data_IF_536538251379
#
_entry.id   IF_536538251379
#
_cell.length_a   1.000
_cell.length_b   1.000
_cell.length_c   1.000
_cell.angle_alpha   90.00
_cell.angle_beta   90.00
_cell.angle_gamma   90.00
#
_symmetry.space_group_name_H-M   'P 1'
#
loop_
_entity.id
_entity.type
_entity.pdbx_description
1 polymer ?
#
# COMPACT_ATOMS: atom_id res chain seq x y z
N UNK A 1 -49.21 -40.08 6.46
CA UNK A 1 -47.92 -39.69 5.40
C UNK A 1 -47.38 -38.80 4.73
N UNK A 2 -47.87 -37.53 4.35
CA UNK A 2 -47.94 -36.48 3.53
C UNK A 2 -47.11 -34.95 4.42
N UNK A 3 -47.03 -35.39 5.33
CA UNK A 3 -46.01 -33.99 5.81
C UNK A 3 -44.70 -34.36 6.46
N UNK A 4 -44.18 -35.38 5.99
CA UNK A 4 -42.48 -35.35 6.27
C UNK A 4 -41.49 -35.14 5.00
N UNK A 5 -42.27 -35.28 4.12
CA UNK A 5 -41.14 -35.16 2.76
C UNK A 5 -40.90 -33.56 2.27
N UNK A 6 -41.45 -32.81 2.78
CA UNK A 6 -41.39 -31.19 2.66
C UNK A 6 -40.29 -30.48 4.02
N UNK A 7 -39.96 -30.93 4.49
CA UNK A 7 -39.45 -30.59 5.78
C UNK A 7 -37.15 -30.89 5.31
N UNK A 8 -37.28 -32.27 4.32
CA UNK A 8 -36.36 -32.76 3.57
C UNK A 8 -35.96 -31.89 2.16
N UNK A 9 -36.41 -31.31 1.49
CA UNK A 9 -36.90 -30.39 0.15
C UNK A 9 -36.32 -28.99 0.63
N UNK A 10 -36.67 -28.60 1.77
CA UNK A 10 -36.29 -27.27 2.93
C UNK A 10 -34.78 -27.29 2.80
N UNK A 11 -34.36 -28.50 3.45
CA UNK A 11 -33.25 -28.52 4.00
C UNK A 11 -31.83 -28.78 2.57
N UNK A 12 -32.13 -28.99 1.88
CA UNK A 12 -31.59 -29.80 0.49
C UNK A 12 -30.88 -28.66 -0.28
N UNK A 13 -32.50 -27.89 -0.18
CA UNK A 13 -32.37 -26.50 -0.89
C UNK A 13 -31.39 -25.48 0.14
N UNK A 14 -31.35 -25.65 1.01
CA UNK A 14 -30.63 -24.78 2.18
C UNK A 14 -29.25 -24.80 1.87
N UNK A 15 -28.70 -26.26 1.70
CA UNK A 15 -27.60 -26.83 1.40
C UNK A 15 -26.80 -26.45 0.05
N UNK A 16 -27.74 -26.39 -0.84
CA UNK A 16 -27.29 -25.88 -2.35
C UNK A 16 -26.85 -24.41 -2.28
N UNK A 17 -27.52 -23.54 -1.19
CA UNK A 17 -27.06 -21.87 -1.57
C UNK A 17 -25.77 -21.81 -0.77
N UNK A 18 -25.39 -21.95 0.09
CA UNK A 18 -23.96 -22.35 1.03
C UNK A 18 -23.22 -22.28 -0.05
N UNK A 19 -22.96 -22.82 -1.29
CA UNK A 19 -21.59 -23.19 -1.89
C UNK A 19 -21.76 -22.59 -2.94
N UNK A 20 -22.93 -21.58 -3.49
CA UNK A 20 -22.79 -20.59 -4.72
C UNK A 20 -21.48 -19.21 -4.56
N UNK A 21 -20.91 -19.63 -3.18
CA UNK A 21 -20.46 -17.94 -2.91
C UNK A 21 -19.14 -18.64 -3.07
N UNK A 22 -17.90 -19.10 -3.62
CA UNK A 22 -17.02 -19.57 -3.84
C UNK A 22 -16.95 -19.00 -5.51
N UNK A 23 -16.34 -18.41 -5.82
CA UNK A 23 -16.05 -18.22 -7.23
C UNK A 23 -14.74 -18.50 -7.57
N UNK A 24 -14.18 -18.80 -8.42
CA UNK A 24 -12.88 -19.63 -8.65
C UNK A 24 -11.90 -19.00 -7.90
N UNK A 25 -10.90 -19.54 -7.46
CA UNK A 25 -9.63 -18.97 -7.02
C UNK A 25 -8.87 -18.98 -7.72
N UNK A 26 -8.14 -17.52 -7.74
CA UNK A 26 -7.03 -17.34 -8.24
C UNK A 26 -5.80 -18.30 -8.34
N UNK A 27 -6.09 -18.95 -9.18
CA UNK A 27 -4.35 -19.82 -9.52
C UNK A 27 -3.67 -19.03 -10.21
N UNK A 28 -3.40 -17.85 -10.06
CA UNK A 28 -1.85 -17.16 -10.50
C UNK A 28 -1.24 -18.06 -9.40
N UNK A 29 -0.20 -18.24 -10.53
CA UNK A 29 1.07 -19.19 -9.43
C UNK A 29 1.36 -18.63 -8.12
N UNK A 30 0.60 -19.22 -7.34
CA UNK A 30 0.53 -18.84 -5.72
C UNK A 30 1.09 -20.40 -5.97
N UNK A 31 2.65 -20.27 -5.92
CA UNK A 31 3.39 -21.30 -5.96
C UNK A 31 3.03 -21.75 -3.92
N UNK A 32 3.31 -22.70 -4.08
CA UNK A 32 2.68 -23.41 -2.61
C UNK A 32 3.40 -22.60 -1.38
N UNK A 33 2.74 -22.18 -1.07
CA UNK A 33 2.95 -20.64 -0.31
C UNK A 33 4.06 -21.15 0.82
N UNK A 34 5.05 -20.37 0.28
CA UNK A 34 6.82 -20.88 1.07
C UNK A 34 6.18 -19.92 1.97
N UNK A 35 6.85 -20.89 3.53
CA UNK A 35 6.03 -20.49 5.11
C UNK A 35 7.22 -19.09 4.68
N UNK A 36 6.57 -18.10 5.14
CA UNK A 36 7.02 -16.70 5.46
C UNK A 36 8.10 -16.56 5.97
N UNK A 37 9.61 -15.80 5.88
CA UNK A 37 10.64 -15.91 6.87
C UNK A 37 10.05 -15.81 7.92
N UNK A 38 10.21 -16.21 9.05
CA UNK A 38 9.77 -15.48 10.47
C UNK A 38 11.02 -14.70 11.20
N UNK A 39 10.90 -13.78 11.53
CA UNK A 39 11.76 -12.83 11.92
C UNK A 39 11.43 -12.15 13.30
N UNK A 40 12.34 -11.78 14.11
CA UNK A 40 12.43 -11.48 15.51
C UNK A 40 13.00 -10.09 15.44
N UNK A 41 11.97 -9.38 16.01
CA UNK A 41 12.40 -7.61 16.21
C UNK A 41 12.10 -7.23 17.68
N UNK A 42 13.11 -7.39 18.31
CA UNK A 42 12.86 -6.82 19.72
C UNK A 42 12.78 -5.10 19.52
N UNK A 43 12.45 -4.70 20.65
CA UNK A 43 12.60 -3.36 20.82
C UNK A 43 13.73 -2.48 21.23
N UNK A 44 14.87 -2.03 20.10
CA UNK A 44 15.82 -1.46 20.11
C UNK A 44 16.12 -0.46 21.26
N UNK A 45 17.22 -0.11 21.83
CA UNK A 45 17.78 0.85 22.96
C UNK A 45 18.00 1.77 22.09
N UNK A 46 18.53 3.29 23.22
CA UNK A 46 19.40 4.52 22.51
C UNK A 46 20.46 4.45 23.53
N UNK A 47 20.86 4.96 23.07
CA UNK A 47 22.13 6.14 23.88
C UNK A 47 21.89 7.38 24.30
N UNK A 48 21.81 7.92 25.85
CA UNK A 48 21.39 9.63 25.85
C UNK A 48 20.19 10.09 25.34
N UNK A 49 20.10 11.03 24.67
CA UNK A 49 19.33 11.63 24.41
C UNK A 49 18.03 10.98 23.33
N UNK A 50 18.74 10.04 22.18
CA UNK A 50 17.69 9.65 21.16
C UNK A 50 17.08 8.41 22.12
N UNK A 51 17.01 8.35 23.17
CA UNK A 51 15.60 7.13 24.31
C UNK A 51 14.86 7.75 23.85
N UNK A 52 14.32 9.08 24.36
CA UNK A 52 13.21 9.58 24.23
C UNK A 52 12.12 9.36 22.71
N UNK A 53 12.89 8.77 21.67
CA UNK A 53 12.24 8.98 20.29
C UNK A 53 12.33 7.20 20.42
N UNK A 54 12.43 6.30 21.38
CA UNK A 54 12.77 4.88 20.47
C UNK A 54 11.57 4.03 20.55
N UNK A 55 10.28 4.75 21.51
CA UNK A 55 8.66 4.22 21.00
C UNK A 55 8.61 4.36 19.54
N UNK A 56 8.55 5.64 19.59
CA UNK A 56 8.25 5.77 18.03
C UNK A 56 9.12 4.89 16.90
N UNK A 57 10.51 5.01 16.83
CA UNK A 57 11.15 4.36 16.24
C UNK A 57 11.00 2.64 16.00
N UNK A 58 11.22 2.09 17.48
CA UNK A 58 10.52 0.63 17.35
C UNK A 58 9.16 0.48 17.13
N UNK A 59 7.98 1.30 16.80
CA UNK A 59 6.32 1.08 16.69
C UNK A 59 6.67 1.03 14.70
N UNK A 60 7.72 2.21 14.09
CA UNK A 60 7.67 2.57 12.52
C UNK A 60 8.33 0.79 12.73
N UNK A 61 9.66 0.55 12.96
CA UNK A 61 10.12 -0.67 12.66
C UNK A 61 9.45 -1.37 12.05
N UNK A 62 8.19 -2.05 13.66
CA UNK A 62 7.47 -3.36 13.60
C UNK A 62 6.24 -3.06 12.15
N UNK A 63 6.08 -2.08 12.60
CA UNK A 63 4.38 -1.95 11.55
C UNK A 63 5.05 -1.99 10.07
N UNK A 64 6.14 -1.52 9.65
CA UNK A 64 6.82 -1.59 8.02
C UNK A 64 6.72 -3.27 7.67
N UNK A 65 7.77 -4.01 8.75
CA UNK A 65 8.17 -5.00 8.60
C UNK A 65 7.29 -6.16 8.56
N UNK A 66 5.90 -5.83 9.49
CA UNK A 66 4.87 -6.41 10.13
C UNK A 66 3.88 -6.08 8.64
N UNK A 67 3.83 -5.39 8.05
CA UNK A 67 2.74 -4.97 6.37
C UNK A 67 3.53 -5.16 5.39
N UNK A 68 4.84 -5.56 5.35
CA UNK A 68 5.73 -5.80 4.15
C UNK A 68 4.92 -6.92 2.92
N UNK A 69 4.01 -8.34 3.77
CA UNK A 69 3.63 -9.61 2.60
C UNK A 69 5.09 -10.08 2.55
N UNK A 70 6.20 -9.96 3.18
CA UNK A 70 7.49 -10.71 2.55
C UNK A 70 8.27 -11.39 3.69
N UNK A 71 7.65 -11.00 5.53
CA UNK A 71 7.95 -11.59 6.16
C UNK A 71 6.86 -11.66 7.39
N UNK A 72 6.74 -12.79 8.08
CA UNK A 72 6.41 -13.17 9.33
C UNK A 72 6.91 -12.22 10.55
N UNK A 73 6.40 -12.13 11.80
CA UNK A 73 6.78 -11.53 12.73
C UNK A 73 7.04 -12.95 13.49
N UNK A 74 7.50 -12.98 14.79
CA UNK A 74 7.38 -13.71 15.63
C UNK A 74 6.79 -13.03 17.01
N UNK A 75 6.39 -13.56 17.41
CA UNK A 75 5.42 -12.69 18.63
C UNK A 75 6.68 -12.09 19.81
N UNK A 76 6.36 -11.30 20.47
CA UNK A 76 7.26 -10.29 21.28
C UNK A 76 7.55 -11.17 22.54
N UNK A 77 6.14 -11.22 22.95
CA UNK A 77 6.27 -12.51 24.49
C UNK A 77 6.56 -13.08 24.74
N UNK A 78 7.28 -14.23 23.51
CA UNK A 78 8.48 -15.39 23.12
C UNK A 78 9.54 -14.94 22.83
N UNK A 79 10.08 -13.47 23.22
CA UNK A 79 11.51 -13.25 23.23
C UNK A 79 12.34 -13.91 24.42
N UNK A 80 13.41 -13.89 24.30
CA UNK A 80 14.68 -13.58 25.30
C UNK A 80 14.42 -12.67 26.16
N UNK A 81 14.95 -12.41 27.82
CA UNK A 81 14.56 -11.13 28.61
C UNK A 81 15.64 -10.33 27.55
N UNK A 82 16.99 -10.75 27.33
CA UNK A 82 18.07 -9.86 26.60
C UNK A 82 17.57 -9.49 25.33
N UNK A 83 18.17 -8.05 24.90
CA UNK A 83 18.45 -7.65 23.46
C UNK A 83 19.85 -7.31 23.49
N UNK A 84 20.16 -8.10 22.31
CA UNK A 84 21.59 -7.63 22.04
C UNK A 84 21.65 -6.40 21.13
N UNK A 85 22.44 -5.72 21.09
CA UNK A 85 22.49 -4.51 20.43
C UNK A 85 23.94 -4.17 19.16
N UNK A 86 25.05 -5.28 19.49
CA UNK A 86 26.24 -5.11 18.39
C UNK A 86 26.18 -6.97 18.55
N UNK A 87 26.86 -6.87 17.23
CA UNK A 87 27.21 -8.39 17.19
C UNK A 87 28.16 -8.75 18.46
N UNK A 88 29.01 -8.25 18.79
CA UNK A 88 30.01 -8.97 19.87
C UNK A 88 29.17 -9.45 21.45
N UNK A 89 27.94 -9.06 21.61
CA UNK A 89 27.14 -9.56 22.64
C UNK A 89 26.57 -10.68 22.64
N UNK A 90 26.56 -11.52 21.02
CA UNK A 90 26.68 -12.90 20.67
C UNK A 90 27.83 -13.57 21.18
N UNK A 91 27.57 -14.80 21.89
CA UNK A 91 28.87 -15.76 22.41
C UNK A 91 29.19 -16.18 21.27
N UNK A 92 30.99 -16.45 20.85
CA UNK A 92 31.30 -17.45 20.02
C UNK A 92 31.13 -18.98 20.60
N UNK A 93 30.84 -19.56 19.70
CA UNK A 93 31.40 -21.07 20.00
C UNK A 93 32.52 -21.31 20.22
N UNK A 94 32.89 -22.27 21.37
CA UNK A 94 34.00 -22.86 21.68
C UNK A 94 34.76 -23.43 20.65
N UNK A 95 35.77 -22.76 20.46
CA UNK A 95 36.93 -23.52 19.51
C UNK A 95 36.82 -25.11 19.84
N UNK A 96 36.99 -25.67 19.01
CA UNK A 96 37.07 -27.39 19.05
C UNK A 96 38.17 -27.69 19.77
N UNK A 97 38.17 -27.80 21.26
CA UNK A 97 39.57 -28.00 21.52
C UNK A 97 40.35 -28.61 20.94
N UNK A 98 41.76 -28.89 20.71
CA UNK A 98 42.64 -29.67 20.16
C UNK A 98 42.24 -31.39 20.74
N UNK A 99 42.14 -31.90 20.06
CA UNK A 99 41.87 -33.62 20.87
C UNK A 99 43.11 -34.11 22.08
N UNK A 100 43.33 -33.51 23.19
CA UNK A 100 43.60 -33.66 24.60
C UNK A 100 43.86 -33.39 25.33
N UNK A 101 42.50 -33.18 26.17
CA UNK A 101 42.51 -33.09 27.57
C UNK A 101 42.65 -33.56 28.39
N UNK A 102 44.06 -33.53 29.24
CA UNK A 102 43.98 -34.21 30.32
C UNK A 102 43.32 -34.23 31.25
N UNK A 103 43.03 -35.46 32.06
CA UNK A 103 41.95 -36.20 32.69
C UNK A 103 42.10 -35.19 34.35
N UNK A 104 41.47 -34.08 34.46
CA UNK A 104 41.38 -33.26 35.92
C UNK A 104 41.45 -31.60 35.37
N UNK A 105 41.62 -31.54 34.55
CA UNK A 105 41.00 -29.91 34.24
C UNK A 105 39.57 -29.16 33.53
N UNK A 106 39.27 -28.85 34.60
CA UNK A 106 37.76 -28.28 34.87
C UNK A 106 38.18 -27.26 33.38
N UNK A 107 37.39 -27.74 32.79
CA UNK A 107 37.37 -26.32 31.47
C UNK A 107 36.30 -25.40 31.75
N UNK A 108 37.29 -24.25 31.95
CA UNK A 108 36.90 -22.98 32.79
C UNK A 108 35.51 -22.76 31.60
N UNK A 109 34.70 -22.71 32.12
CA UNK A 109 32.85 -22.26 31.80
C UNK A 109 33.71 -21.00 31.25
N UNK A 110 33.47 -21.02 30.11
CA UNK A 110 33.39 -18.85 29.07
C UNK A 110 32.53 -18.66 30.42
N UNK A 111 33.34 -17.81 30.67
CA UNK A 111 32.74 -16.53 32.04
C UNK A 111 32.82 -15.36 30.60
N UNK A 112 31.76 -15.26 30.00
CA UNK A 112 31.53 -14.44 29.32
C UNK A 112 30.25 -13.64 29.67
N UNK A 113 29.21 -12.87 29.62
CA UNK A 113 28.07 -12.61 29.75
C UNK A 113 27.97 -12.18 28.25
N UNK A 114 26.96 -13.02 27.93
CA UNK A 114 26.79 -12.41 26.09
C UNK A 114 25.28 -13.52 25.76
N UNK A 115 24.58 -13.24 24.96
CA UNK A 115 23.23 -14.04 24.22
C UNK A 115 23.89 -14.76 22.93
N UNK A 116 22.87 -16.65 22.90
CA UNK A 116 22.87 -17.16 22.03
C UNK A 116 22.06 -17.00 21.13
N UNK A 117 22.50 -16.81 20.10
CA UNK A 117 21.90 -17.36 18.86
C UNK A 117 20.28 -18.29 18.88
N UNK A 118 20.90 -19.24 19.31
CA UNK A 118 19.81 -20.28 19.86
C UNK A 118 18.45 -19.68 20.50
N UNK A 119 18.68 -19.07 21.24
CA UNK A 119 17.89 -18.73 22.33
C UNK A 119 16.80 -17.71 21.38
N UNK A 120 17.02 -17.19 19.99
CA UNK A 120 16.15 -17.13 19.20
C UNK A 120 15.25 -17.35 18.15
N UNK A 121 16.66 -18.72 17.55
CA UNK A 121 16.05 -19.70 16.47
C UNK A 121 15.79 -20.70 17.00
N UNK A 122 15.52 -21.12 18.62
CA UNK A 122 14.56 -22.23 19.24
C UNK A 122 13.74 -21.92 19.86
N UNK A 123 12.50 -22.63 19.82
CA UNK A 123 11.25 -22.37 20.55
C UNK A 123 11.56 -21.72 22.33
N UNK A 124 10.96 -20.77 22.55
CA UNK A 124 9.55 -20.26 22.57
C UNK A 124 9.56 -19.58 20.87
N UNK A 125 10.70 -18.43 20.77
CA UNK A 125 10.97 -17.39 20.07
C UNK A 125 10.54 -18.47 18.43
N UNK A 126 11.47 -19.44 18.07
CA UNK A 126 11.72 -19.82 17.31
C UNK A 126 11.65 -19.27 15.73
N UNK A 127 12.45 -18.23 15.26
CA UNK A 127 12.61 -17.23 14.42
C UNK A 127 13.81 -17.46 13.54
N UNK A 128 13.51 -17.44 11.92
CA UNK A 128 14.37 -17.37 11.25
C UNK A 128 15.44 -16.35 11.51
N UNK A 129 15.39 -15.43 11.34
CA UNK A 129 15.82 -14.08 11.38
C UNK A 129 15.91 -13.63 12.85
N UNK A 130 16.82 -12.51 12.99
CA UNK A 130 16.72 -11.33 13.75
C UNK A 130 17.25 -9.90 13.36
N UNK A 131 16.41 -9.18 13.35
CA UNK A 131 16.62 -7.85 13.79
C UNK A 131 17.11 -7.18 14.97
N UNK A 132 18.20 -6.29 15.23
CA UNK A 132 19.02 -6.16 16.43
C UNK A 132 19.71 -4.66 16.43
N UNK A 133 20.27 -3.64 17.33
CA UNK A 133 20.96 -2.69 17.20
C UNK A 133 20.68 -1.64 18.18
N UNK A 134 20.99 -0.58 17.85
CA UNK A 134 21.04 0.55 18.71
C UNK A 134 20.46 1.55 18.14
N UNK A 135 20.25 2.82 18.55
CA UNK A 135 20.47 4.40 18.46
C UNK A 135 21.25 4.91 19.17
N UNK A 136 21.93 5.80 18.59
CA UNK A 136 22.61 7.06 19.73
C UNK A 136 22.50 8.42 18.66
N UNK A 137 22.54 9.60 20.01
CA UNK A 137 22.64 11.32 19.26
C UNK A 137 24.32 11.17 19.31
N UNK A 138 24.02 12.05 18.14
CA UNK A 138 25.93 12.85 18.45
C UNK A 138 26.00 13.50 17.25
N UNK A 139 26.14 15.12 17.57
CA UNK A 139 26.21 16.29 17.45
C UNK A 139 25.07 16.90 16.19
N UNK A 140 24.19 15.90 17.12
CA UNK A 140 22.77 16.55 16.68
C UNK A 140 22.22 15.40 15.34
N UNK A 141 22.29 14.90 15.54
CA UNK A 141 22.40 13.71 14.37
C UNK A 141 22.03 12.49 15.05
N UNK A 142 20.76 12.04 14.71
CA UNK A 142 20.14 10.25 15.13
C UNK A 142 21.17 9.34 14.26
N UNK A 143 21.72 8.25 15.33
CA UNK A 143 22.05 7.53 14.17
C UNK A 143 21.71 6.05 14.49
N UNK A 144 21.71 5.10 13.74
CA UNK A 144 21.20 3.48 14.14
C UNK A 144 22.27 2.74 13.14
N UNK A 145 22.92 2.18 14.62
CA UNK A 145 23.51 0.83 14.46
C UNK A 145 22.77 -0.96 14.36
N UNK A 146 22.04 -1.09 12.53
CA UNK A 146 21.31 -1.91 12.46
C UNK A 146 21.67 -2.95 12.26
N UNK A 147 21.38 -4.09 12.70
CA UNK A 147 21.85 -5.89 12.19
C UNK A 147 20.71 -6.43 11.98
N UNK A 148 21.13 -7.29 10.76
CA UNK A 148 20.51 -8.50 10.17
C UNK A 148 21.41 -10.04 10.43
N UNK A 149 20.78 -10.95 11.13
CA UNK A 149 21.04 -12.37 11.39
C UNK A 149 20.53 -13.06 10.99
N UNK A 150 20.95 -13.85 10.26
CA UNK A 150 20.22 -15.33 9.66
C UNK A 150 20.56 -16.67 10.78
N UNK A 151 19.43 -16.78 11.70
CA UNK A 151 20.64 -17.51 12.91
C UNK A 151 20.47 -19.18 12.44
N UNK A 152 19.91 -19.68 11.32
CA UNK A 152 20.58 -21.06 10.57
C UNK A 152 22.17 -20.83 10.74
N UNK A 153 22.63 -20.32 10.99
CA UNK A 153 24.29 -20.24 10.71
C UNK A 153 24.63 -20.05 12.58
N UNK A 154 26.32 -20.39 12.52
CA UNK A 154 26.65 -20.96 13.28
C UNK A 154 27.76 -19.65 14.26
N UNK A 155 28.12 -18.87 13.57
CA UNK A 155 28.31 -17.74 14.55
C UNK A 155 28.00 -16.39 14.03
N UNK A 156 28.09 -15.74 14.72
CA UNK A 156 28.02 -14.06 14.43
C UNK A 156 28.13 -13.54 13.34
N UNK A 157 29.69 -13.83 13.24
CA UNK A 157 30.49 -13.36 11.92
C UNK A 157 29.67 -14.05 10.58
N UNK A 158 29.11 -15.36 10.60
CA UNK A 158 29.05 -15.77 9.16
C UNK A 158 27.07 -15.63 9.16
N UNK A 159 26.67 -15.54 10.35
CA UNK A 159 24.84 -14.87 10.52
C UNK A 159 24.98 -14.01 10.24
N UNK A 160 25.73 -12.60 10.00
CA UNK A 160 25.60 -11.05 10.05
C UNK A 160 25.34 -10.63 8.07
N UNK A 161 23.56 -10.86 8.04
CA UNK A 161 23.53 -10.22 6.30
C UNK A 161 23.37 -8.75 6.33
N UNK A 162 23.17 -7.92 7.23
CA UNK A 162 23.06 -6.70 7.20
C UNK A 162 23.75 -6.15 8.58
N UNK A 163 24.60 -4.95 8.41
CA UNK A 163 25.46 -4.23 9.47
C UNK A 163 25.84 -3.01 9.20
N UNK A 164 24.92 -2.22 9.48
CA UNK A 164 24.91 -1.33 8.55
C UNK A 164 24.45 0.10 9.71
N UNK A 165 25.65 1.36 9.45
CA UNK A 165 24.83 2.68 9.72
C UNK A 165 24.00 3.44 9.36
N UNK A 166 22.66 3.70 9.64
CA UNK A 166 21.97 4.72 8.95
C UNK A 166 21.86 6.32 9.87
N UNK A 167 21.81 7.31 9.02
CA UNK A 167 21.68 8.84 9.56
C UNK A 167 20.28 9.39 9.03
N UNK A 168 19.86 9.50 10.18
CA UNK A 168 18.98 10.96 9.80
C UNK A 168 19.18 12.23 9.62
N UNK A 169 18.26 12.92 8.88
CA UNK A 169 18.07 14.68 8.76
C UNK A 169 18.12 15.35 9.73
N UNK A 170 17.16 14.85 10.77
CA UNK A 170 16.82 15.64 12.14
C UNK A 170 16.85 14.54 13.61
N UNK A 171 17.40 15.22 14.34
CA UNK A 171 17.41 14.43 15.60
C UNK A 171 16.34 14.53 16.92
N UNK A 172 15.15 14.36 15.91
CA UNK A 172 13.77 14.90 16.61
C UNK A 172 12.81 13.10 16.27
N UNK A 173 11.74 13.04 16.89
CA UNK A 173 10.57 11.87 16.18
C UNK A 173 11.07 11.93 14.56
N UNK A 174 11.00 12.82 14.11
CA UNK A 174 10.92 12.43 12.06
C UNK A 174 12.12 11.75 11.89
N UNK A 175 13.37 12.17 12.50
CA UNK A 175 14.39 11.49 12.41
C UNK A 175 14.58 9.73 13.00
N UNK A 176 13.68 9.73 13.69
CA UNK A 176 13.72 8.36 14.33
C UNK A 176 13.05 7.20 13.30
N UNK A 177 11.58 8.53 12.83
CA UNK A 177 11.20 7.76 12.09
C UNK A 177 11.87 7.04 10.69
N UNK A 178 12.50 7.90 10.29
CA UNK A 178 13.40 8.20 8.84
C UNK A 178 14.38 6.83 9.25
N UNK A 179 14.66 6.79 10.15
CA UNK A 179 16.02 5.47 9.87
C UNK A 179 15.32 4.17 10.30
N UNK A 180 13.80 4.15 11.12
CA UNK A 180 13.58 2.74 11.56
C UNK A 180 12.78 2.66 9.85
N UNK A 181 12.34 3.17 9.10
CA UNK A 181 12.18 3.16 7.41
C UNK A 181 13.34 2.75 6.99
N UNK A 182 14.07 3.42 7.04
CA UNK A 182 15.29 2.99 6.08
C UNK A 182 15.60 1.67 6.51
N UNK A 183 15.75 1.07 7.81
CA UNK A 183 16.48 -0.48 8.24
C UNK A 183 14.98 -1.11 7.70
N UNK A 184 13.92 -1.32 7.84
CA UNK A 184 12.92 -1.94 7.42
C UNK A 184 13.13 -2.25 5.85
N UNK A 185 13.35 -0.80 4.94
CA UNK A 185 13.85 -1.03 3.79
C UNK A 185 14.85 -1.58 3.39
N UNK A 186 15.82 -1.63 3.73
CA UNK A 186 17.15 -2.51 3.93
C UNK A 186 16.79 -4.06 3.87
N UNK A 187 15.54 -4.53 5.31
CA UNK A 187 15.34 -5.74 5.41
C UNK A 187 14.29 -6.39 4.14
N UNK A 188 13.29 -5.47 3.73
CA UNK A 188 11.92 -5.73 2.93
C UNK A 188 12.64 -6.46 1.60
N UNK A 189 13.99 -5.46 1.12
CA UNK A 189 14.45 -5.43 -0.01
C UNK A 189 15.60 -6.91 -0.36
N UNK A 190 16.12 -7.07 0.82
CA UNK A 190 16.63 -8.23 1.34
C UNK A 190 15.90 -9.68 0.97
N UNK A 191 14.50 -9.64 1.12
CA UNK A 191 13.69 -10.68 0.97
C UNK A 191 12.56 -11.01 -0.22
N UNK A 192 13.08 -9.68 -0.88
CA UNK A 192 12.85 -9.77 -2.38
C UNK A 192 10.72 -8.42 -2.28
N UNK A 193 10.99 -8.73 -1.68
CA UNK A 193 10.24 -6.92 -1.09
C UNK A 193 10.54 -5.68 -1.98
N UNK A 194 9.63 -4.37 -2.02
CA UNK A 194 9.65 -3.33 -2.16
C UNK A 194 9.51 -2.77 -0.96
N UNK A 195 10.30 -1.40 -0.97
CA UNK A 195 10.00 -0.66 -0.05
C UNK A 195 8.98 0.34 -0.22
N UNK A 196 8.51 1.07 0.57
CA UNK A 196 7.53 2.54 0.54
C UNK A 196 7.97 3.29 0.61
N UNK A 197 9.57 2.93 1.03
CA UNK A 197 10.21 4.83 1.60
C UNK A 197 9.89 5.79 0.60
N UNK A 198 9.81 6.43 0.72
CA UNK A 198 9.91 8.16 0.04
C UNK A 198 8.41 8.13 -1.18
N UNK A 199 7.56 6.94 -0.92
CA UNK A 199 6.30 6.96 -1.50
C UNK A 199 5.02 7.50 -0.68
N UNK A 200 4.00 8.34 -1.42
CA UNK A 200 3.13 9.47 -0.62
C UNK A 200 1.70 9.37 -1.18
N UNK A 201 0.74 9.34 -0.24
CA UNK A 201 -0.56 8.98 -0.26
C UNK A 201 -1.04 10.41 -0.55
N UNK A 202 -1.40 10.71 -1.66
CA UNK A 202 -2.28 11.80 -1.88
C UNK A 202 -3.62 11.68 -1.81
N UNK A 203 -4.69 12.25 -1.13
CA UNK A 203 -5.86 12.12 -0.56
C UNK A 203 -6.71 13.53 -0.52
N UNK A 204 -8.09 13.19 -0.61
CA UNK A 204 -9.05 14.32 -0.45
C UNK A 204 -9.19 14.50 0.86
N UNK A 205 -8.94 15.47 1.80
CA UNK A 205 -9.23 15.88 3.14
C UNK A 205 -10.31 17.04 2.98
N UNK A 206 -11.56 16.87 4.09
CA UNK A 206 -12.62 17.10 3.96
C UNK A 206 -12.52 17.80 5.95
N UNK A 207 -12.74 18.94 6.32
CA UNK A 207 -12.37 19.11 8.08
C UNK A 207 -13.35 18.44 8.53
N UNK A 208 -14.88 19.06 7.81
CA UNK A 208 -16.72 18.97 8.31
C UNK A 208 -17.51 18.78 6.97
N UNK A 209 -18.64 18.22 7.23
CA UNK A 209 -19.38 17.76 6.59
C UNK A 209 -19.79 19.36 5.67
N UNK A 210 -19.68 19.83 4.38
CA UNK A 210 -19.80 21.31 4.27
C UNK A 210 -18.30 22.23 3.98
N UNK A 211 -17.70 21.72 4.59
CA UNK A 211 -16.60 22.27 4.29
C UNK A 211 -15.27 22.23 3.21
N UNK A 212 -15.09 22.80 2.90
CA UNK A 212 -13.86 23.12 1.71
C UNK A 212 -13.70 21.63 1.34
N UNK A 213 -13.04 21.04 0.21
CA UNK A 213 -12.20 19.79 0.36
C UNK A 213 -10.95 20.20 -0.69
N UNK A 214 -9.63 19.84 0.31
CA UNK A 214 -8.78 20.36 -0.09
C UNK A 214 -7.69 18.86 -0.87
N UNK A 215 -7.04 18.79 -1.77
CA UNK A 215 -6.03 18.03 -1.57
C UNK A 215 -5.05 17.75 -0.16
N UNK A 216 -4.58 16.84 0.18
CA UNK A 216 -3.33 16.90 1.12
C UNK A 216 -2.49 15.47 0.61
N UNK A 217 -1.16 15.59 1.23
CA UNK A 217 -0.18 14.49 0.96
C UNK A 217 -0.33 14.00 2.61
N UNK A 218 0.41 12.55 2.78
CA UNK A 218 0.84 11.99 3.62
C UNK A 218 1.71 10.91 3.29
N UNK A 219 2.82 10.32 4.13
CA UNK A 219 3.68 9.17 4.01
C UNK A 219 2.79 7.71 4.28
N UNK A 220 3.60 6.63 3.21
CA UNK A 220 2.80 5.45 3.17
C UNK A 220 2.14 5.30 4.43
N UNK A 221 2.83 5.34 5.60
CA UNK A 221 2.38 4.75 7.47
C UNK A 221 1.38 5.95 7.61
N UNK A 222 0.93 6.92 6.88
CA UNK A 222 -0.15 7.77 7.68
C UNK A 222 0.28 8.77 8.29
N UNK A 223 1.83 8.83 8.27
CA UNK A 223 2.72 10.20 8.64
C UNK A 223 2.73 11.65 7.93
N UNK A 224 3.46 12.71 8.37
CA UNK A 224 3.47 14.08 7.94
C UNK A 224 2.17 14.04 7.32
N UNK A 225 1.24 14.38 7.84
CA UNK A 225 -0.47 15.09 6.70
C UNK A 225 0.03 16.40 7.28
N UNK A 226 0.02 16.83 5.49
CA UNK A 226 -0.66 18.51 5.29
C UNK A 226 -0.98 18.74 3.91
N UNK A 227 -1.59 19.91 3.69
CA UNK A 227 -1.68 20.61 2.47
C UNK A 227 -0.82 20.76 1.15
N UNK A 228 -1.62 20.13 0.24
CA UNK A 228 -0.94 20.55 -1.07
C UNK A 228 -2.02 22.00 -1.62
N UNK A 229 -3.18 21.83 -1.36
CA UNK A 229 -4.10 22.94 -1.60
C UNK A 229 -4.81 23.70 -0.67
N UNK A 230 -5.26 24.74 -0.92
CA UNK A 230 -5.59 25.60 -0.08
C UNK A 230 -6.25 26.80 -0.55
N UNK A 231 -7.52 26.34 -1.68
CA UNK A 231 -8.26 26.63 -2.64
C UNK A 231 -9.49 27.55 -1.55
N UNK A 232 -9.44 26.88 -0.67
CA UNK A 232 -11.18 27.31 -0.12
C UNK A 232 -12.23 27.11 -1.10
N UNK A 233 -12.46 25.58 -1.76
CA UNK A 233 -13.13 25.03 -2.69
C UNK A 233 -13.16 24.27 -2.40
N UNK A 234 -13.63 22.96 -3.86
CA UNK A 234 -13.58 21.12 -3.53
C UNK A 234 -12.34 21.27 -4.51
N UNK A 235 -11.40 20.62 -4.33
CA UNK A 235 -10.77 20.10 -4.84
C UNK A 235 -9.99 18.73 -4.45
N UNK A 236 -10.25 17.72 -5.58
CA UNK A 236 -10.91 16.39 -5.59
C UNK A 236 -10.11 15.48 -6.55
N UNK A 237 -10.23 14.55 -6.36
CA UNK A 237 -9.83 13.00 -7.27
C UNK A 237 -8.03 13.58 -7.82
N UNK A 238 -7.45 13.22 -6.87
CA UNK A 238 -5.67 13.17 -7.10
C UNK A 238 -5.47 12.44 -7.92
N UNK A 239 -4.82 12.55 -8.86
CA UNK A 239 -3.46 11.11 -9.32
C UNK A 239 -1.86 12.07 -9.88
N UNK A 240 -0.94 11.26 -9.33
CA UNK A 240 0.47 11.30 -9.20
C UNK A 240 0.87 11.32 -10.27
N UNK A 241 1.71 11.74 -11.09
CA UNK A 241 2.63 11.44 -12.29
C UNK A 241 3.84 9.94 -11.79
N UNK A 242 4.20 9.41 -13.23
CA UNK A 242 5.15 8.09 -12.28
C UNK A 242 6.20 8.36 -12.17
N UNK A 243 6.61 10.11 -11.98
CA UNK A 243 8.09 10.05 -11.68
C UNK A 243 7.85 10.70 -10.05
N UNK A 244 6.48 10.77 -9.58
CA UNK A 244 6.48 11.38 -8.60
C UNK A 244 6.64 13.47 -8.27
N UNK A 245 6.47 13.79 -9.49
CA UNK A 245 7.11 15.29 -9.36
C UNK A 245 6.13 15.87 -9.04
N UNK A 246 4.59 15.50 -9.81
CA UNK A 246 3.46 16.27 -10.19
C UNK A 246 2.22 15.99 -9.82
N UNK A 247 1.44 16.20 -9.62
CA UNK A 247 0.02 15.84 -9.62
C UNK A 247 -0.87 16.20 -10.09
N UNK A 248 -1.71 15.92 -10.90
CA UNK A 248 -2.93 16.28 -11.42
C UNK A 248 -4.54 16.47 -10.35
N UNK A 249 -5.54 17.13 -10.59
CA UNK A 249 -6.97 16.90 -9.88
C UNK A 249 -8.05 17.73 -10.51
N UNK A 250 -9.02 17.52 -10.03
CA UNK A 250 -10.32 18.23 -10.41
C UNK A 250 -10.18 19.43 -9.13
N UNK A 251 -10.65 20.61 -10.07
CA UNK A 251 -10.85 22.09 -8.82
C UNK A 251 -11.77 22.73 -8.81
N UNK A 252 -12.78 23.31 -8.11
CA UNK A 252 -13.81 23.93 -8.59
C UNK A 252 -13.31 25.28 -8.37
N UNK A 253 -11.97 25.78 -8.19
CA UNK A 253 -11.64 26.79 -7.39
C UNK A 253 -11.66 28.44 -8.45
N UNK A 254 -12.15 27.87 -9.81
CA UNK A 254 -12.53 28.77 -11.22
C UNK A 254 -13.68 28.58 -11.11
N UNK A 255 -14.60 28.40 -10.07
CA UNK A 255 -15.98 28.07 -10.40
C UNK A 255 -16.73 27.08 -10.84
N UNK A 256 -15.98 26.53 -12.25
CA UNK A 256 -16.56 25.22 -12.90
C UNK A 256 -14.97 24.15 -12.54
N UNK A 257 -15.40 22.80 -12.78
CA UNK A 257 -14.41 21.84 -12.08
C UNK A 257 -13.54 22.02 -13.47
N UNK A 258 -12.19 22.37 -13.26
CA UNK A 258 -11.02 22.10 -13.76
C UNK A 258 -10.24 21.28 -13.62
N UNK A 259 -8.96 20.64 -14.14
CA UNK A 259 -7.87 20.24 -13.94
C UNK A 259 -6.71 20.89 -13.87
N UNK A 260 -6.30 20.76 -12.52
CA UNK A 260 -4.79 21.76 -11.87
C UNK A 260 -4.21 20.50 -11.90
N UNK A 261 -2.86 21.23 -12.78
CA UNK A 261 -1.20 20.15 -12.64
C UNK A 261 -0.39 21.03 -11.72
N UNK A 262 -0.20 20.63 -10.58
CA UNK A 262 0.75 21.20 -9.70
C UNK A 262 2.33 19.96 -9.88
N UNK A 263 3.66 20.69 -9.72
CA UNK A 263 4.81 20.43 -9.11
C UNK A 263 4.39 20.22 -7.67
N UNK A 264 4.91 19.35 -6.63
CA UNK A 264 4.99 18.56 -5.45
C UNK A 264 6.33 19.41 -4.92
N UNK A 265 7.73 19.39 -5.33
CA UNK A 265 8.22 19.73 -4.59
C UNK A 265 9.16 21.05 -5.37
N UNK A 266 9.21 22.73 -5.38
CA UNK A 266 8.42 22.92 -4.36
C UNK A 266 6.70 23.01 -5.31
N UNK A 267 5.51 22.84 -4.44
CA UNK A 267 4.25 23.02 -4.65
C UNK A 267 4.01 24.33 -5.60
N UNK A 268 4.13 24.00 -6.47
CA UNK A 268 3.65 25.13 -7.89
C UNK A 268 2.58 25.06 -8.81
N UNK A 269 1.82 25.56 -9.22
CA UNK A 269 0.63 25.68 -10.29
C UNK A 269 1.62 25.40 -11.30
N UNK A 270 1.60 24.74 -12.16
CA UNK A 270 2.15 24.44 -13.78
C UNK A 270 1.18 24.77 -14.64
N UNK A 271 -0.02 25.21 -14.91
CA UNK A 271 -0.60 25.83 -15.87
C UNK A 271 -1.79 24.89 -16.74
N UNK A 272 -2.58 24.27 -16.35
CA UNK A 272 -2.81 23.12 -17.56
C UNK A 272 -4.31 23.95 -18.57
N UNK A 273 -3.87 24.08 -19.30
CA UNK A 273 -5.10 25.44 -20.25
C UNK A 273 -5.64 25.18 -20.92
N UNK A 274 -5.84 23.88 -21.47
CA UNK A 274 -7.31 23.84 -22.03
C UNK A 274 -8.46 23.17 -21.65
N UNK A 275 -9.34 24.04 -21.08
CA UNK A 275 -10.77 24.25 -20.39
C UNK A 275 -11.62 24.10 -20.74
N UNK A 276 -12.21 23.58 -22.25
CA UNK A 276 -13.29 24.01 -23.82
C UNK A 276 -14.50 23.93 -23.11
N UNK A 277 -14.92 22.67 -22.15
CA UNK A 277 -16.29 22.51 -21.65
C UNK A 277 -16.43 22.81 -20.71
N UNK A 278 -17.46 22.48 -19.60
CA UNK A 278 -18.30 23.26 -18.22
C UNK A 278 -17.63 22.14 -17.42
N UNK A 279 -17.24 20.99 -18.21
CA UNK A 279 -16.68 19.88 -16.84
C UNK A 279 -15.80 19.42 -17.41
N UNK A 280 -14.23 19.61 -16.73
CA UNK A 280 -13.30 18.29 -16.92
C UNK A 280 -12.77 18.21 -15.71
N UNK A 281 -12.45 16.74 -15.32
CA UNK A 281 -11.85 16.26 -14.38
C UNK A 281 -11.65 14.94 -14.38
N UNK A 282 -11.03 14.36 -13.26
CA UNK A 282 -10.78 12.86 -13.08
C UNK A 282 -9.43 12.75 -13.88
N UNK A 283 -8.19 13.16 -13.84
CA UNK A 283 -7.28 13.42 -14.91
C UNK A 283 -6.51 11.85 -14.05
N UNK A 284 -5.53 12.26 -15.31
CA UNK A 284 -4.65 10.27 -15.13
C UNK A 284 -3.42 10.77 -15.85
N UNK A 285 -2.45 10.36 -15.42
CA UNK A 285 -0.97 10.70 -16.55
C UNK A 285 -0.67 9.77 -17.26
N UNK A 286 -0.31 9.84 -18.17
CA UNK A 286 0.29 8.51 -19.23
C UNK A 286 1.95 8.13 -18.73
N UNK A 287 1.97 7.34 -18.93
CA UNK A 287 3.65 6.43 -18.22
C UNK A 287 4.73 7.08 -18.46
N UNK A 288 5.05 7.87 -19.64
CA UNK A 288 6.01 8.81 -19.74
C UNK A 288 5.46 10.35 -18.84
N UNK A 289 4.48 10.54 -18.50
CA UNK A 289 4.34 11.72 -17.60
C UNK A 289 4.19 12.96 -18.96
N UNK A 290 4.18 13.13 -20.03
CA UNK A 290 3.89 13.67 -21.02
C UNK A 290 2.81 14.08 -21.09
N UNK A 291 1.80 13.36 -21.03
CA UNK A 291 0.38 13.29 -21.11
C UNK A 291 -0.87 13.24 -20.21
N UNK A 292 -1.69 13.82 -20.07
CA UNK A 292 -2.69 13.98 -19.12
C UNK A 292 -4.12 13.07 -20.18
N UNK A 293 -4.67 12.02 -19.46
CA UNK A 293 -6.34 11.88 -19.72
C UNK A 293 -7.12 11.96 -18.59
N UNK A 294 -8.72 12.80 -19.29
CA UNK A 294 -9.45 13.18 -18.15
C UNK A 294 -10.71 13.19 -18.87
N UNK A 295 -11.74 13.08 -18.34
CA UNK A 295 -13.24 13.15 -18.38
C UNK A 295 -13.78 14.44 -18.77
N UNK A 296 -14.31 14.63 -19.41
CA UNK A 296 -14.80 16.16 -20.42
C UNK A 296 -16.20 15.97 -20.89
N UNK A 297 -16.72 16.92 -20.86
CA UNK A 297 -18.42 17.76 -21.19
C UNK A 297 -18.28 17.84 -22.35
N UNK A 298 -17.11 17.71 -23.47
CA UNK A 298 -16.90 18.62 -24.41
C UNK A 298 -17.50 17.54 -25.64
N UNK A 299 -19.28 18.59 -26.55
CA UNK A 299 -19.16 17.67 -27.14
C UNK A 299 -20.82 17.08 -27.09
N UNK A 300 -20.98 17.08 -25.77
CA UNK A 300 -22.87 16.67 -25.19
C UNK A 300 -22.56 15.99 -24.22
N UNK A 301 -21.82 15.13 -23.64
CA UNK A 301 -21.97 13.87 -22.55
C UNK A 301 -20.17 14.05 -22.58
N UNK A 302 -19.79 13.39 -20.72
CA UNK A 302 -18.53 13.28 -20.25
C UNK A 302 -17.62 11.92 -21.62
N UNK A 303 -16.99 11.96 -21.75
CA UNK A 303 -16.46 11.65 -23.07
C UNK A 303 -14.82 11.34 -21.98
N UNK A 304 -13.82 10.57 -22.81
CA UNK A 304 -12.38 10.34 -22.52
C UNK A 304 -11.86 11.17 -23.15
N UNK A 305 -10.66 12.20 -22.87
CA UNK A 305 -10.00 13.00 -23.66
C UNK A 305 -8.12 12.82 -23.19
N UNK A 306 -7.59 13.38 -24.18
CA UNK A 306 -6.37 13.27 -23.87
C UNK A 306 -5.41 14.45 -24.31
N UNK A 307 -4.52 14.69 -23.51
CA UNK A 307 -4.01 16.49 -23.78
C UNK A 307 -2.55 16.68 -23.34
N UNK A 308 -1.85 17.21 -23.68
CA UNK A 308 -0.15 17.65 -23.08
C UNK A 308 -0.61 17.90 -21.95
N UNK A 309 0.53 18.12 -21.03
CA UNK A 309 1.11 18.16 -20.11
C UNK A 309 0.77 20.00 -19.72
N UNK A 310 0.64 20.80 -20.65
CA UNK A 310 -0.19 22.22 -20.61
C UNK A 310 -1.60 22.37 -21.44
N UNK A 311 -2.32 21.00 -21.57
CA UNK A 311 -3.59 21.28 -21.75
C UNK A 311 -3.78 21.40 -23.43
N UNK A 312 -2.77 21.59 -24.03
CA UNK A 312 -2.76 21.48 -25.66
C UNK A 312 -2.62 20.37 -26.16
N UNK A 313 -3.26 20.42 -27.66
CA UNK A 313 -3.04 18.86 -28.56
C UNK A 313 -4.44 17.65 -28.24
N UNK A 314 -5.47 18.82 -27.37
CA UNK A 314 -6.72 18.05 -26.86
C UNK A 314 -7.55 17.22 -27.77
N UNK A 315 -7.47 15.98 -27.59
CA UNK A 315 -8.74 15.34 -28.44
C UNK A 315 -9.50 13.89 -27.66
N UNK A 316 -10.54 14.05 -28.02
CA UNK A 316 -11.55 12.89 -27.83
C UNK A 316 -10.81 11.07 -27.82
N UNK A 317 -10.95 10.28 -27.17
CA UNK A 317 -10.78 9.06 -27.03
C UNK A 317 -11.88 8.20 -27.38
N UNK A 318 -12.31 8.56 -26.25
CA UNK A 318 -13.92 7.46 -26.29
C UNK A 318 -14.69 8.05 -27.30
N UNK A 319 -16.09 7.46 -27.92
CA UNK A 319 -17.18 7.76 -28.41
C UNK A 319 -17.89 8.69 -27.90
N UNK A 320 -18.97 9.41 -28.65
CA UNK A 320 -19.97 10.14 -28.47
C UNK A 320 -21.12 9.01 -27.77
N UNK A 321 -21.73 9.59 -27.00
CA UNK A 321 -23.17 8.62 -26.54
C UNK A 321 -23.00 7.85 -24.93
N UNK A 322 -21.80 8.31 -24.42
CA UNK A 322 -22.37 7.13 -22.94
C UNK A 322 -21.28 8.57 -22.23
N UNK A 323 -22.08 7.64 -20.67
CA UNK A 323 -21.11 8.54 -19.92
C UNK A 323 -19.95 7.72 -19.34
N UNK A 324 -18.54 8.33 -19.86
CA UNK A 324 -17.44 7.89 -19.62
C UNK A 324 -16.48 8.48 -18.58
N UNK A 325 -16.28 7.64 -17.22
CA UNK A 325 -15.60 8.73 -16.28
C UNK A 325 -14.36 7.74 -16.24
N UNK A 326 -13.24 8.41 -15.18
CA UNK A 326 -12.32 8.11 -14.11
C UNK A 326 -11.12 7.24 -14.93
N UNK A 327 -10.89 7.72 -15.98
CA UNK A 327 -10.49 6.99 -17.28
C UNK A 327 -8.49 6.54 -16.30
N UNK A 328 -7.70 5.70 -16.52
CA UNK A 328 -6.64 5.55 -16.16
C UNK A 328 -6.20 4.54 -16.84
N UNK A 329 -4.51 4.99 -17.29
CA UNK A 329 -3.52 4.41 -18.39
C UNK A 329 -3.26 3.28 -17.86
N UNK A 330 -2.78 2.04 -18.37
CA UNK A 330 -2.01 1.09 -18.36
C UNK A 330 -0.41 1.90 -17.77
N UNK A 331 -0.40 1.51 -16.53
CA UNK A 331 1.16 2.18 -16.09
C UNK A 331 2.58 1.55 -16.64
N UNK A 332 2.56 -0.20 -17.22
CA UNK A 332 3.40 -0.68 -17.59
C UNK A 332 3.40 -0.31 -18.98
N UNK A 333 2.76 -0.62 -20.00
CA UNK A 333 2.41 -0.70 -21.58
C UNK A 333 2.04 0.82 -21.60
N UNK A 334 1.48 1.56 -21.49
CA UNK A 334 0.87 2.62 -22.03
C UNK A 334 -0.10 2.86 -23.12
N UNK A 335 -0.63 1.32 -23.57
CA UNK A 335 -1.41 1.07 -24.85
C UNK A 335 -2.62 0.65 -24.53
N UNK A 336 -3.13 0.82 -23.46
CA UNK A 336 -4.55 0.96 -22.79
C UNK A 336 -5.56 2.15 -22.12
N UNK A 337 -6.51 2.07 -21.51
CA UNK A 337 -7.02 2.65 -20.80
C UNK A 337 -8.20 1.77 -19.86
N UNK A 338 -8.04 1.97 -18.79
CA UNK A 338 -9.20 1.13 -18.02
C UNK A 338 -10.51 2.94 -17.64
N UNK A 339 -11.78 1.98 -17.92
CA UNK A 339 -12.38 3.45 -17.54
C UNK A 339 -14.07 3.07 -16.82
N UNK A 340 -14.70 3.60 -16.10
CA UNK A 340 -16.37 3.78 -15.35
C UNK A 340 -17.23 4.51 -17.04
N UNK A 341 -17.93 3.29 -16.77
CA UNK A 341 -18.68 4.05 -18.33
C UNK A 341 -20.40 3.28 -17.36
N UNK A 342 -21.11 4.13 -18.11
CA UNK A 342 -23.14 3.92 -18.33
C UNK A 342 -23.49 3.38 -19.48
N UNK A 343 -22.81 3.02 -20.21
CA UNK A 343 -23.08 3.05 -21.67
C UNK A 343 -23.81 1.64 -21.95
N UNK A 344 -24.34 0.25 -20.64
CA UNK A 344 -24.61 -0.52 -20.79
C UNK A 344 -25.71 -1.02 -19.49
N UNK A 345 -25.78 0.60 -19.01
CA UNK A 345 -26.73 0.59 -18.06
C UNK A 345 -26.40 1.04 -16.91
N UNK A 346 -26.23 0.38 -15.33
CA UNK A 346 -25.39 0.45 -14.15
C UNK A 346 -24.12 0.89 -14.99
N UNK A 347 -23.68 1.41 -13.82
CA UNK A 347 -22.21 1.64 -14.19
C UNK A 347 -21.02 0.28 -14.17
N UNK A 348 -20.54 0.57 -15.40
CA UNK A 348 -18.81 -0.81 -15.43
C UNK A 348 -17.89 -0.07 -15.75
N UNK A 349 -16.78 -0.89 -15.82
CA UNK A 349 -15.63 -1.17 -15.75
C UNK A 349 -15.17 -1.95 -17.51
N UNK A 350 -14.58 -0.57 -18.58
CA UNK A 350 -14.67 -1.25 -19.47
C UNK A 350 -13.25 -0.65 -19.73
N UNK A 351 -12.69 -1.40 -20.82
CA UNK A 351 -11.30 -0.47 -21.15
C UNK A 351 -11.15 -0.46 -22.96
N UNK A 352 -10.41 0.11 -23.35
CA UNK A 352 -9.91 0.79 -25.00
C UNK A 352 -8.79 0.62 -25.09
N UNK A 353 -8.31 0.96 -26.47
CA UNK A 353 -6.92 1.33 -26.48
C UNK A 353 -6.76 2.23 -26.51
N UNK A 354 -5.09 3.50 -26.55
CA UNK A 354 -5.09 4.94 -26.60
C UNK A 354 -5.68 5.71 -27.55
N UNK A 355 -5.84 4.98 -28.72
CA UNK A 355 -6.63 5.35 -29.71
C UNK A 355 -8.39 5.33 -30.05
N UNK A 356 -9.15 4.58 -28.67
CA UNK A 356 -10.44 4.56 -28.58
C UNK A 356 -10.62 3.03 -29.23
N UNK A 357 -10.16 2.40 -29.47
CA UNK A 357 -10.42 0.91 -30.60
C UNK A 357 -10.19 -0.07 -29.44
N UNK A 358 -10.84 -1.07 -29.62
CA UNK A 358 -10.84 -2.51 -29.28
C UNK A 358 -11.75 -2.90 -27.78
N UNK A 359 -12.84 -1.60 -27.75
CA UNK A 359 -13.83 -1.28 -26.59
C UNK A 359 -14.38 -2.64 -25.85
N UNK A 360 -13.67 -2.78 -24.61
CA UNK A 360 -14.22 -4.23 -24.41
C UNK A 360 -15.05 -3.70 -22.57
N UNK A 361 -16.01 -4.21 -22.64
CA UNK A 361 -16.69 -4.57 -20.78
C UNK A 361 -15.63 -5.45 -20.04
N UNK A 362 -15.31 -5.15 -19.05
CA UNK A 362 -14.57 -6.43 -18.26
C UNK A 362 -15.51 -6.75 -16.71
N UNK A 363 -16.18 -5.97 -16.17
CA UNK A 363 -17.27 -6.31 -15.25
C UNK A 363 -18.35 -7.42 -16.07
N UNK A 364 -19.12 -8.12 -15.19
CA UNK A 364 -20.14 -8.54 -15.59
C UNK A 364 -21.80 -8.10 -16.13
N UNK A 365 -21.95 -7.27 -15.97
CA UNK A 365 -23.20 -6.15 -15.59
C UNK A 365 -23.63 -6.68 -14.35
N UNK A 366 -23.20 -7.11 -13.22
CA UNK A 366 -24.05 -7.14 -12.51
C UNK A 366 -23.60 -5.99 -11.30
N UNK A 367 -24.63 -5.64 -10.51
CA UNK A 367 -24.43 -4.34 -9.58
C UNK A 367 -23.99 -3.04 -10.22
N UNK A 368 -22.78 -2.21 -9.64
CA UNK A 368 -22.13 -1.10 -9.87
C UNK A 368 -20.83 -1.42 -9.91
N UNK A 369 -19.88 -1.12 -10.64
CA UNK A 369 -18.68 -0.92 -10.71
C UNK A 369 -17.98 0.46 -11.05
N UNK A 370 -16.52 0.68 -10.61
CA UNK A 370 -16.16 2.03 -10.50
C UNK A 370 -14.64 2.40 -9.75
N UNK A 371 -14.31 3.39 -10.19
CA UNK A 371 -13.09 3.71 -9.79
C UNK A 371 -11.81 2.49 -9.70
N UNK A 372 -11.67 2.46 -10.90
CA UNK A 372 -10.65 1.16 -11.74
C UNK A 372 -9.12 1.87 -11.09
N UNK A 373 -8.38 1.14 -10.75
CA UNK A 373 -6.95 1.45 -10.26
C UNK A 373 -5.97 0.32 -11.06
N UNK A 374 -4.84 0.81 -12.14
CA UNK A 374 -4.16 -0.37 -12.05
C UNK A 374 -3.37 -0.28 -11.39
N UNK A 375 -2.70 -1.78 -11.32
CA UNK A 375 -1.18 -2.38 -10.82
C UNK A 375 0.28 -2.11 -11.15
N UNK A 376 0.88 -1.60 -10.93
CA UNK A 376 2.15 -1.53 -11.79
C UNK A 376 2.90 -2.27 -12.73
N UNK A 377 1.90 -3.50 -12.29
CA UNK A 377 2.31 -4.72 -13.29
C UNK A 377 1.42 -4.38 -14.48
N UNK A 378 0.73 -3.51 -15.13
CA UNK A 378 -0.51 -3.66 -15.69
C UNK A 378 -1.32 -4.72 -16.20
N UNK A 379 -1.24 -5.64 -15.51
CA UNK A 379 -2.20 -7.14 -15.43
C UNK A 379 -2.90 -7.36 -14.84
N UNK A 380 -3.26 -6.46 -13.51
CA UNK A 380 -4.34 -6.36 -12.45
C UNK A 380 -4.77 -4.88 -12.39
N UNK A 381 -6.22 -5.23 -12.08
CA UNK A 381 -6.76 -3.96 -11.62
C UNK A 381 -7.29 -4.09 -9.95
N UNK A 382 -7.54 -3.01 -9.57
CA UNK A 382 -8.37 -2.73 -8.44
C UNK A 382 -9.53 -1.91 -8.55
N UNK A 383 -10.70 -2.07 -8.18
CA UNK A 383 -11.87 -1.24 -8.46
C UNK A 383 -13.17 -1.40 -7.39
N UNK A 384 -14.08 -0.70 -7.25
CA UNK A 384 -15.18 -0.46 -6.73
C UNK A 384 -15.84 -1.18 -7.15
N UNK A 385 -16.97 -2.27 -6.30
CA UNK A 385 -17.77 -3.58 -7.57
C UNK A 385 -19.07 -3.46 -6.03
N UNK A 386 -20.40 -3.28 -6.12
CA UNK A 386 -21.51 -3.60 -5.67
C UNK A 386 -21.91 -4.67 -5.27
N UNK A 387 -21.07 -6.08 -6.30
CA UNK A 387 -21.63 -7.49 -6.72
C UNK A 387 -21.90 -8.24 -5.23
N UNK A 388 -22.86 -8.47 -5.24
CA UNK A 388 -23.70 -9.41 -4.23
C UNK A 388 -24.22 -8.36 -2.83
N UNK A 389 -23.91 -7.17 -2.70
CA UNK A 389 -24.29 -6.32 -2.08
C UNK A 389 -25.75 -5.37 -2.66
N UNK A 390 -26.18 -4.50 -1.33
CA UNK A 390 -27.03 -3.56 -2.06
C UNK A 390 -26.21 -2.17 -2.76
N UNK A 391 -27.14 -1.79 -3.62
CA UNK A 391 -26.85 -0.71 -4.38
C UNK A 391 -26.32 0.47 -3.03
N UNK A 392 -25.08 0.94 -3.50
CA UNK A 392 -23.65 2.14 -3.13
C UNK A 392 -23.48 1.54 -1.97
N UNK A 393 -23.25 -0.31 -1.60
CA UNK A 393 -22.76 -0.71 -0.50
C UNK A 393 -21.27 -0.91 -1.52
N UNK A 394 -20.40 -0.29 -2.47
CA UNK A 394 -19.33 -0.75 -2.62
C UNK A 394 -18.11 -1.61 -1.58
N UNK A 395 -18.05 -2.33 -2.45
CA UNK A 395 -16.51 -3.64 -2.02
C UNK A 395 -15.26 -3.57 -2.79
N UNK A 396 -14.05 -3.92 -2.20
CA UNK A 396 -12.76 -3.80 -3.76
C UNK A 396 -13.04 -4.88 -3.92
N UNK A 397 -12.31 -5.08 -4.86
CA UNK A 397 -12.16 -6.09 -5.50
C UNK A 397 -11.02 -6.21 -6.57
N UNK A 398 -10.13 -7.33 -6.68
CA UNK A 398 -9.09 -7.12 -8.55
C UNK A 398 -9.53 -8.25 -9.21
N UNK A 399 -8.89 -7.73 -10.15
CA UNK A 399 -9.28 -8.70 -11.29
C UNK A 399 -8.19 -8.92 -12.16
N UNK A 400 -7.57 -9.66 -12.87
CA UNK A 400 -6.67 -10.17 -13.79
C UNK A 400 -7.05 -9.82 -15.52
N UNK A 401 -6.68 -8.79 -16.34
CA UNK A 401 -7.38 -8.14 -17.56
C UNK A 401 -8.18 -9.02 -18.46
N UNK A 402 -7.26 -9.59 -18.60
CA UNK A 402 -6.85 -10.99 -19.39
C UNK A 402 -8.16 -12.24 -19.39
N UNK A 403 -7.26 -12.92 -18.10
CA UNK A 403 -8.38 -13.95 -17.28
C UNK A 403 -9.71 -13.77 -17.13
N UNK A 404 -9.91 -12.59 -17.20
CA UNK A 404 -11.31 -12.17 -16.29
C UNK A 404 -11.82 -12.35 -14.50
N UNK A 405 -10.30 -13.60 -14.26
CA UNK A 405 -10.89 -13.90 -12.99
C UNK A 405 -10.93 -12.88 -11.87
N UNK A 406 -11.56 -12.80 -10.58
CA UNK A 406 -11.61 -11.25 -10.01
C UNK A 406 -11.38 -12.44 -8.36
N UNK A 407 -10.93 -11.27 -7.30
CA UNK A 407 -11.29 -11.95 -6.10
C UNK A 407 -11.50 -10.30 -5.30
N UNK A 408 -12.38 -11.27 -3.93
CA UNK A 408 -12.75 -9.79 -3.15
C UNK A 408 -12.00 -9.60 -2.13
N UNK A 409 -11.76 -8.26 -1.95
CA UNK A 409 -10.66 -8.07 -1.07
C UNK A 409 -11.41 -7.33 0.25
N UNK A 410 -12.83 -6.72 0.31
CA UNK A 410 -13.58 -6.43 1.57
C UNK A 410 -14.72 -6.81 1.62
N UNK A 411 -15.22 -7.24 2.69
CA UNK A 411 -16.42 -8.14 2.80
C UNK A 411 -17.68 -7.54 3.16
N UNK A 412 -18.16 -6.35 3.30
CA UNK A 412 -19.44 -5.64 3.62
C UNK A 412 -19.09 -4.34 4.97
N UNK A 413 -17.84 -4.65 5.22
CA UNK A 413 -17.85 -3.58 6.27
C UNK A 413 -17.52 -2.41 6.26
N UNK A 414 -19.10 -1.34 5.85
CA UNK A 414 -19.25 -0.56 4.91
C UNK A 414 -19.14 -0.49 3.87
N UNK A 415 -18.90 1.21 3.36
CA UNK A 415 -18.87 0.99 1.76
C UNK A 415 -17.32 1.59 1.77
N UNK A 416 -16.63 1.03 0.91
CA UNK A 416 -15.18 0.68 0.57
C UNK A 416 -15.20 0.91 -1.31
N UNK A 417 -14.33 1.84 -1.32
CA UNK A 417 -14.52 2.79 -2.63
C UNK A 417 -12.82 3.08 -2.93
N UNK A 418 -12.58 3.72 -4.20
CA UNK A 418 -11.32 4.39 -4.53
C UNK A 418 -10.24 3.59 -4.33
N UNK A 419 -9.97 2.30 -4.82
CA UNK A 419 -8.18 1.73 -4.75
C UNK A 419 -7.16 2.32 -5.26
N UNK A 420 -7.11 2.52 -4.71
CA UNK A 420 -5.22 2.72 -5.30
C UNK A 420 -3.74 2.06 -5.12
N UNK A 421 -3.78 1.85 -6.25
CA UNK A 421 -2.35 0.63 -5.59
C UNK A 421 -0.95 1.62 -5.65
N UNK A 422 -0.46 0.93 -4.60
CA UNK A 422 1.44 1.05 -4.46
C UNK A 422 2.45 0.84 -4.73
N UNK A 423 3.29 1.92 -5.92
CA UNK A 423 3.83 2.01 -6.56
C UNK A 423 4.84 0.56 -6.06
N UNK A 424 5.00 -0.34 -4.91
CA UNK A 424 5.65 -1.71 -4.72
C UNK A 424 4.47 -2.99 -5.26
N UNK A 425 3.42 -2.36 -5.58
CA UNK A 425 2.54 -3.76 -5.81
C UNK A 425 2.01 -4.61 -5.14
N UNK A 426 2.30 -4.34 -4.19
CA UNK A 426 1.93 -5.12 -2.64
C UNK A 426 0.81 -4.71 -1.84
N UNK A 427 0.70 -3.46 -2.00
CA UNK A 427 -0.11 -2.38 -1.09
C UNK A 427 -1.46 -1.73 -2.16
N UNK A 428 -2.45 -1.70 -0.99
CA UNK A 428 -3.39 -0.46 -1.94
C UNK A 428 -3.73 0.37 -0.78
N UNK A 429 -4.04 1.55 -0.76
CA UNK A 429 -4.62 2.50 -0.29
C UNK A 429 -6.08 2.75 -1.11
N UNK A 430 -7.35 2.53 -0.16
CA UNK A 430 -8.58 2.56 -0.13
C UNK A 430 -9.13 3.88 0.65
N UNK A 431 -10.33 4.00 0.24
CA UNK A 431 -10.93 4.84 1.25
C UNK A 431 -12.38 3.63 2.23
N UNK A 432 -12.52 3.86 3.28
CA UNK A 432 -13.70 2.98 4.06
C UNK A 432 -14.88 4.26 5.15
N UNK A 433 -16.03 4.24 5.21
CA UNK A 433 -16.30 4.40 6.10
C UNK A 433 -16.96 3.73 7.13
N UNK A 434 -16.45 2.34 7.62
CA UNK A 434 -16.34 1.29 8.55
C UNK A 434 -15.96 1.90 10.01
N UNK A 435 -15.98 2.70 10.27
CA UNK A 435 -15.48 3.82 11.36
C UNK A 435 -16.52 4.70 12.20
N UNK A 436 -17.35 5.27 11.03
CA UNK A 436 -18.10 6.08 10.93
C UNK A 436 -18.21 7.08 9.81
N UNK A 437 -16.86 7.15 9.79
CA UNK A 437 -16.77 8.65 8.84
C UNK A 437 -15.62 7.75 7.93
N UNK A 438 -15.80 8.84 6.60
CA UNK A 438 -15.20 7.91 5.39
C UNK A 438 -13.51 8.11 5.68
N UNK A 439 -12.59 7.40 5.52
CA UNK A 439 -11.01 7.75 6.14
C UNK A 439 -10.92 6.25 5.28
N UNK A 440 -9.00 6.94 5.24
CA UNK A 440 -8.48 6.35 4.42
C UNK A 440 -7.54 5.40 4.82
N UNK A 441 -7.83 4.17 4.44
CA UNK A 441 -6.90 2.86 4.78
C UNK A 441 -6.01 2.21 3.69
N UNK A 442 -5.04 0.97 4.07
CA UNK A 442 -3.90 0.44 3.53
C UNK A 442 -4.37 -1.09 3.67
N UNK A 443 -4.26 -1.77 2.78
CA UNK A 443 -4.47 -3.17 2.47
C UNK A 443 -3.53 -3.70 2.04
N UNK A 444 -2.91 -5.19 2.09
CA UNK A 444 -2.41 -6.06 1.32
C UNK A 444 -3.07 -6.07 0.33
N UNK A 445 -2.53 -6.39 -0.95
CA UNK A 445 -2.99 -6.96 -2.41
C UNK A 445 -3.66 -8.27 -2.13
N UNK A 446 -3.49 -9.03 -1.55
CA UNK A 446 -4.78 -9.98 -0.72
C UNK A 446 -5.69 -9.82 0.11
N UNK A 447 -6.26 -8.64 0.20
CA UNK A 447 -6.91 -8.49 0.91
C UNK A 447 -6.82 -8.32 2.81
N UNK A 448 -5.90 -8.56 3.59
CA UNK A 448 -5.15 -8.94 4.44
C UNK A 448 -4.32 -7.32 5.39
N UNK A 449 -4.09 -7.44 6.49
CA UNK A 449 -3.74 -6.52 7.16
C UNK A 449 -3.87 -4.91 6.67
N UNK A 450 -5.67 -4.88 6.84
CA UNK A 450 -5.96 -3.71 6.81
C UNK A 450 -5.61 -2.79 7.89
N UNK A 451 -5.19 -1.34 7.98
CA UNK A 451 -5.33 -0.54 9.04
C UNK A 451 -5.98 1.06 8.02
N UNK A 452 -6.16 1.53 9.37
CA UNK A 452 -7.10 2.95 8.85
C UNK A 452 -5.81 4.22 9.33
N UNK A 453 -5.63 4.88 8.00
CA UNK A 453 -3.78 5.67 8.11
C UNK A 453 -4.49 7.46 8.65
N UNK A 454 -5.68 7.26 8.16
CA UNK A 454 -6.49 8.99 8.82
C UNK A 454 -7.51 8.77 9.52
N UNK A 455 -7.12 9.80 10.68
CA UNK A 455 -8.41 9.77 11.38
C UNK A 455 -9.49 10.72 11.64
N UNK A 456 -8.87 12.25 11.66
CA UNK A 456 -9.42 13.74 11.36
C UNK A 456 -10.30 14.11 10.26
N UNK A 457 -11.40 14.73 10.68
CA UNK A 457 -12.38 15.03 8.96
C UNK A 457 -12.83 13.91 8.30
N UNK A 458 -13.05 14.03 7.00
CA UNK A 458 -13.38 12.96 6.20
C UNK A 458 -12.49 13.46 4.62
N UNK A 459 -12.30 11.99 4.71
CA UNK A 459 -11.24 11.68 3.81
C UNK A 459 -11.21 10.67 2.66
N UNK A 460 -11.17 10.84 1.26
CA UNK A 460 -11.39 10.29 0.58
C UNK A 460 -10.38 10.56 -0.54
N UNK A 461 -11.01 9.22 -2.05
CA UNK A 461 -9.84 9.38 -3.29
C UNK A 461 -8.15 9.45 -2.97
N UNK A 462 -8.07 8.45 -2.47
CA UNK A 462 -6.43 7.93 -2.05
C UNK A 462 -5.87 8.37 -3.43
N UNK A 463 -4.98 8.44 -3.84
CA UNK A 463 -3.91 8.25 -4.85
C UNK A 463 -2.48 8.27 -4.38
N UNK A 464 -1.74 6.86 -4.12
CA UNK A 464 -0.68 6.84 -4.02
C UNK A 464 0.38 6.66 -5.42
N UNK A 465 1.82 7.11 -5.22
CA UNK A 465 2.64 7.43 -5.80
C UNK A 465 4.27 7.48 -5.11
N UNK A 466 5.24 7.70 -5.78
CA UNK A 466 6.73 8.19 -6.23
C UNK A 466 6.42 9.50 -5.26
#
# INVERSE_FOLDING_TARGET
MKKLGWILAAAAAALTMANAQQGPVLKGEVNKAAELPVIAVPDLHAAGAAQAFMGVFNQVLWDDLASSGVLKMAPKTLYPQGVPQQPSDFRQPAAAAPHRAKQGELLAAASGGGYWMSDWSKPPASAGYLAFGYTAEQNGVLMLFGNLFDLSRDTAANAQMIGKRYLASTDDEKGARQLAHLFAADIITLFGGKSLVGTHIYYVHQAAFGAPKEIWVMDADGANQHYVTRFNSLSIEPSVAPDGSKIAFTSYAKGTPAIFVFSVDPVRDLRFYNQVASMNGQPSFTPDGKQVVYSSSAGRCCRIFIAGMDGRGFRPISSAGSLDAEPKVNPKTGGSIEFSSGRSGPEQIYMMNMDGADLERLTDGTGEASNPSWHPSGQLIAYAWTRGYAQGNFNIFTMDVVSRQYVQLTHGQGRNENPSWAPDGAHLAFMSNRTGHSQIWRMLADGTAQQQRTRDGLNYSPAWGM
#
